data_IF_149724912447
#
_entry.id   IF_149724912447
#
_cell.length_a   1.000
_cell.length_b   1.000
_cell.length_c   1.000
_cell.angle_alpha   90.00
_cell.angle_beta   90.00
_cell.angle_gamma   90.00
#
_symmetry.space_group_name_H-M   'P 1'
#
loop_
_entity.id
_entity.type
_entity.pdbx_description
1 polymer ?
#
# COMPACT_ATOMS: atom_id res chain seq x y z
N UNK A 1 -37.86 26.79 3.52
CA UNK A 1 -36.22 26.79 3.91
C UNK A 1 -36.14 25.25 5.57
N UNK A 2 -36.42 25.76 6.34
CA UNK A 2 -36.41 24.63 7.49
C UNK A 2 -37.17 23.16 7.05
N UNK A 3 -37.34 22.77 6.40
CA UNK A 3 -37.80 21.39 5.75
C UNK A 3 -36.46 21.23 4.88
N UNK A 4 -35.71 22.02 4.42
CA UNK A 4 -34.68 21.21 2.84
C UNK A 4 -33.58 20.91 3.76
N UNK A 5 -33.27 21.97 4.96
CA UNK A 5 -31.98 21.68 5.94
C UNK A 5 -32.12 19.79 6.96
N UNK A 6 -33.46 19.59 7.38
CA UNK A 6 -33.40 18.47 7.67
C UNK A 6 -33.61 17.43 6.62
N UNK A 7 -33.61 17.25 5.58
CA UNK A 7 -33.66 16.40 4.99
C UNK A 7 -32.44 16.06 4.13
N UNK A 8 -31.47 17.34 4.25
CA UNK A 8 -29.67 17.23 3.78
C UNK A 8 -29.14 16.46 5.37
N UNK A 9 -29.24 16.74 6.73
CA UNK A 9 -28.81 16.36 7.97
C UNK A 9 -29.30 15.20 7.82
N UNK A 10 -30.71 14.42 7.50
CA UNK A 10 -31.00 13.05 7.77
C UNK A 10 -29.93 12.24 6.79
N UNK A 11 -29.66 13.10 5.35
CA UNK A 11 -28.87 12.11 4.05
C UNK A 11 -27.69 11.49 5.10
N UNK A 12 -26.69 12.77 5.48
CA UNK A 12 -25.66 12.75 5.23
C UNK A 12 -26.02 11.85 6.97
N UNK A 13 -26.38 11.93 7.96
CA UNK A 13 -26.40 11.16 9.08
C UNK A 13 -26.81 9.39 8.97
N UNK A 14 -27.50 9.28 7.80
CA UNK A 14 -27.90 8.02 7.09
C UNK A 14 -26.65 7.47 6.37
N UNK A 15 -25.94 8.30 5.65
CA UNK A 15 -24.68 7.93 4.87
C UNK A 15 -23.88 7.62 5.50
N UNK A 16 -23.11 8.22 6.82
CA UNK A 16 -22.12 8.06 8.42
C UNK A 16 -22.54 7.00 8.35
N UNK A 17 -23.50 6.55 9.31
CA UNK A 17 -24.14 5.30 10.05
C UNK A 17 -24.06 3.86 9.07
N UNK A 18 -24.47 4.53 7.55
CA UNK A 18 -24.18 3.12 6.78
C UNK A 18 -23.14 2.80 6.86
N UNK A 19 -22.02 3.74 6.58
CA UNK A 19 -20.25 3.01 6.38
C UNK A 19 -20.07 2.19 7.47
N UNK A 20 -20.15 2.96 8.67
CA UNK A 20 -19.63 2.33 10.43
C UNK A 20 -20.59 1.31 10.40
N UNK A 21 -21.92 1.11 9.75
CA UNK A 21 -22.49 -0.49 10.47
C UNK A 21 -21.87 -1.26 9.90
N UNK A 22 -21.68 -1.03 8.20
CA UNK A 22 -20.99 -2.08 7.50
C UNK A 22 -19.68 -2.34 7.45
N UNK A 23 -19.09 -1.55 8.32
CA UNK A 23 -17.60 -1.56 9.23
C UNK A 23 -17.57 -2.50 10.31
N UNK A 24 -18.49 -2.09 11.16
CA UNK A 24 -18.39 -2.99 12.43
C UNK A 24 -18.80 -4.19 12.50
N UNK A 25 -19.69 -4.43 11.07
CA UNK A 25 -20.21 -5.71 10.93
C UNK A 25 -19.68 -6.84 10.34
N UNK A 26 -18.46 -6.26 10.17
CA UNK A 26 -17.50 -6.81 9.06
C UNK A 26 -16.19 -7.28 9.70
N UNK A 27 -16.16 -6.23 10.98
CA UNK A 27 -14.82 -6.77 12.50
C UNK A 27 -15.60 -7.78 13.25
N UNK A 28 -17.00 -8.07 13.64
CA UNK A 28 -17.65 -8.84 14.35
C UNK A 28 -17.63 -9.72 13.89
N UNK A 29 -17.61 -9.88 12.33
CA UNK A 29 -17.87 -11.25 12.17
C UNK A 29 -16.40 -11.53 11.95
N UNK A 30 -14.95 -11.16 11.68
CA UNK A 30 -14.15 -11.37 11.68
C UNK A 30 -13.12 -12.25 13.36
N UNK A 31 -13.75 -11.19 14.22
CA UNK A 31 -13.31 -11.23 15.61
C UNK A 31 -14.48 -12.93 16.00
N UNK A 32 -15.36 -12.88 15.48
CA UNK A 32 -15.77 -14.40 15.74
C UNK A 32 -15.00 -15.70 15.04
N UNK A 33 -14.86 -15.53 13.75
CA UNK A 33 -13.90 -16.27 13.22
C UNK A 33 -12.28 -17.21 14.04
N UNK A 34 -11.97 -16.15 14.49
CA UNK A 34 -10.96 -15.84 15.39
C UNK A 34 -11.06 -16.48 16.73
N UNK A 35 -12.41 -16.19 16.99
CA UNK A 35 -12.55 -17.21 18.66
C UNK A 35 -13.14 -18.74 18.29
N UNK A 36 -13.59 -18.51 17.18
CA UNK A 36 -14.02 -20.00 16.79
C UNK A 36 -12.70 -20.96 16.41
N UNK A 37 -11.66 -20.34 16.24
CA UNK A 37 -10.19 -20.81 15.65
C UNK A 37 -9.23 -21.32 17.31
N UNK A 38 -9.63 -20.44 17.63
CA UNK A 38 -9.08 -20.59 19.10
C UNK A 38 -9.38 -21.86 20.03
N UNK A 39 -11.20 -21.61 20.00
CA UNK A 39 -11.56 -22.59 20.80
C UNK A 39 -11.58 -24.02 19.89
N UNK A 40 -11.65 -24.22 18.39
CA UNK A 40 -10.91 -25.27 18.07
C UNK A 40 -9.26 -25.70 18.40
N UNK A 41 -8.53 -25.00 18.44
CA UNK A 41 -7.03 -25.11 18.86
C UNK A 41 -7.27 -25.72 20.48
N UNK A 42 -7.82 -25.64 20.63
CA UNK A 42 -8.17 -25.75 22.41
C UNK A 42 -8.50 -26.79 22.10
N UNK A 43 -9.67 -27.57 22.00
CA UNK A 43 -10.24 -28.56 21.90
C UNK A 43 -9.49 -29.69 21.12
N UNK A 44 -8.44 -29.27 20.08
CA UNK A 44 -7.82 -30.89 19.45
C UNK A 44 -5.95 -31.03 20.11
N UNK A 45 -6.18 -30.11 21.38
CA UNK A 45 -5.01 -29.68 22.08
C UNK A 45 -5.18 -30.46 23.04
N UNK A 46 -6.31 -30.43 23.32
CA UNK A 46 -6.88 -31.49 24.86
C UNK A 46 -6.76 -32.42 24.51
N UNK A 47 -7.25 -33.13 22.94
CA UNK A 47 -6.69 -34.57 22.60
C UNK A 47 -5.85 -35.01 22.36
N UNK A 48 -4.85 -34.08 21.83
CA UNK A 48 -3.30 -34.20 21.51
C UNK A 48 -3.13 -34.24 22.66
N UNK A 49 -3.00 -34.32 23.82
CA UNK A 49 -2.28 -34.45 25.40
C UNK A 49 -3.05 -35.28 26.18
N UNK A 50 -4.06 -35.90 25.74
CA UNK A 50 -4.66 -37.62 26.32
C UNK A 50 -4.34 -38.12 25.32
N UNK A 51 -4.37 -38.49 24.47
CA UNK A 51 -4.00 -39.97 23.39
C UNK A 51 -2.46 -39.71 22.83
N UNK A 52 -1.90 -38.54 22.90
CA UNK A 52 -0.60 -38.22 22.14
C UNK A 52 -0.21 -37.93 20.67
N UNK A 53 -1.58 -37.56 20.24
CA UNK A 53 -1.57 -37.56 18.78
C UNK A 53 -2.80 -36.52 18.59
N UNK A 54 -3.08 -35.61 17.62
CA UNK A 54 -4.08 -34.72 17.04
C UNK A 54 -5.39 -35.38 16.50
N UNK A 55 -7.09 -35.14 16.17
CA UNK A 55 -7.75 -35.80 15.95
C UNK A 55 -7.13 -36.01 14.97
N UNK A 56 -7.37 -37.60 13.97
CA UNK A 56 -7.47 -37.69 12.62
C UNK A 56 -8.60 -37.16 11.43
N UNK A 57 -9.99 -36.99 12.22
CA UNK A 57 -10.62 -36.33 11.62
C UNK A 57 -11.20 -35.04 11.99
N UNK A 58 -12.20 -34.47 11.81
CA UNK A 58 -12.82 -33.27 12.20
C UNK A 58 -13.58 -33.75 14.09
N UNK A 59 -13.51 -33.01 14.74
CA UNK A 59 -14.21 -33.62 16.25
C UNK A 59 -15.21 -33.01 16.30
N UNK A 60 -16.25 -33.92 16.66
CA UNK A 60 -17.76 -33.70 16.93
C UNK A 60 -18.11 -32.44 17.50
N UNK A 61 -19.17 -31.29 17.26
CA UNK A 61 -19.32 -29.54 17.66
C UNK A 61 -18.40 -29.47 17.39
N UNK A 62 -17.56 -29.11 16.81
CA UNK A 62 -17.33 -27.79 15.63
C UNK A 62 -18.26 -27.14 15.34
N UNK A 63 -18.15 -25.23 14.85
CA UNK A 63 -19.13 -24.66 13.91
C UNK A 63 -18.94 -25.52 12.47
N UNK A 64 -19.88 -25.04 11.60
CA UNK A 64 -20.18 -25.26 10.26
C UNK A 64 -19.02 -24.43 9.55
N UNK A 65 -18.62 -23.27 10.22
CA UNK A 65 -17.55 -22.58 9.27
C UNK A 65 -16.52 -22.92 9.35
N UNK A 66 -16.03 -24.21 10.11
CA UNK A 66 -14.75 -24.78 10.63
C UNK A 66 -14.35 -26.04 9.46
N UNK A 67 -12.93 -25.29 9.37
CA UNK A 67 -12.48 -27.11 8.36
C UNK A 67 -11.46 -27.43 8.90
N UNK A 68 -11.21 -28.86 9.37
CA UNK A 68 -10.21 -29.20 10.00
C UNK A 68 -9.63 -30.09 9.06
N UNK A 69 -7.75 -30.06 9.31
CA UNK A 69 -7.21 -31.49 8.44
C UNK A 69 -6.00 -31.41 9.64
N UNK A 70 -5.80 -33.00 9.85
CA UNK A 70 -4.48 -33.22 10.82
C UNK A 70 -3.55 -33.46 9.64
N UNK A 71 -1.88 -33.35 10.35
CA UNK A 71 -1.19 -33.23 9.57
C UNK A 71 0.10 -33.94 10.45
N UNK A 72 1.22 -34.20 9.88
CA UNK A 72 2.12 -34.91 10.70
C UNK A 72 2.45 -36.25 11.15
N UNK A 73 1.56 -36.39 10.57
CA UNK A 73 1.66 -38.16 11.07
C UNK A 73 0.90 -37.92 12.52
N UNK A 74 0.16 -36.49 13.07
CA UNK A 74 -0.47 -36.51 14.31
C UNK A 74 -0.28 -35.72 15.35
N UNK A 75 0.97 -35.51 14.50
CA UNK A 75 1.77 -34.00 15.60
C UNK A 75 1.60 -32.63 15.00
N UNK A 76 0.50 -32.53 14.02
CA UNK A 76 0.21 -31.47 13.75
C UNK A 76 -1.05 -31.68 13.18
N UNK A 77 -1.70 -29.74 13.30
CA UNK A 77 -3.07 -29.60 12.38
C UNK A 77 -3.20 -28.52 12.13
N UNK A 78 -4.05 -28.44 11.06
CA UNK A 78 -4.51 -26.84 10.39
C UNK A 78 -6.45 -26.90 10.49
N UNK A 79 -6.61 -26.01 11.65
CA UNK A 79 -8.04 -25.75 10.83
C UNK A 79 -8.11 -24.03 10.42
N UNK A 80 -9.21 -24.16 9.64
CA UNK A 80 -9.79 -23.32 8.59
C UNK A 80 -10.85 -22.32 9.22
N UNK A 81 -10.91 -21.34 9.84
CA UNK A 81 -12.49 -20.63 9.92
C UNK A 81 -12.91 -20.14 8.32
N UNK A 82 -13.99 -20.04 7.74
CA UNK A 82 -14.63 -19.04 6.76
C UNK A 82 -15.82 -18.40 6.69
N UNK A 83 -15.94 -17.23 6.35
CA UNK A 83 -17.05 -16.94 6.02
C UNK A 83 -17.03 -15.93 5.22
N UNK A 84 -18.38 -15.58 4.28
CA UNK A 84 -18.61 -14.15 3.32
C UNK A 84 -16.58 -13.96 2.80
N UNK A 85 -15.90 -15.08 2.11
CA UNK A 85 -15.30 -14.47 1.38
C UNK A 85 -13.47 -14.39 2.23
N UNK A 86 -13.68 -14.02 3.91
CA UNK A 86 -12.69 -13.97 4.73
C UNK A 86 -12.38 -15.65 5.11
N UNK A 87 -10.97 -15.61 5.38
CA UNK A 87 -9.90 -17.16 5.73
C UNK A 87 -9.18 -16.63 6.88
N UNK A 88 -8.93 -17.34 7.77
CA UNK A 88 -8.31 -17.45 8.91
C UNK A 88 -8.11 -18.98 9.04
N UNK A 89 -6.59 -19.65 9.74
CA UNK A 89 -6.17 -20.61 9.71
C UNK A 89 -5.48 -20.34 11.20
N UNK A 90 -5.27 -21.74 12.00
CA UNK A 90 -4.54 -21.65 13.37
C UNK A 90 -3.80 -22.93 12.95
N UNK A 91 -2.81 -23.57 13.14
CA UNK A 91 -1.85 -24.37 13.45
C UNK A 91 -1.46 -25.07 15.00
N UNK A 92 -0.57 -25.95 15.07
CA UNK A 92 -0.18 -26.23 16.33
C UNK A 92 0.80 -24.92 16.75
N UNK A 93 1.36 -24.15 16.32
CA UNK A 93 1.88 -22.96 16.70
C UNK A 93 1.22 -22.12 17.33
N UNK A 94 -0.46 -22.16 17.61
CA UNK A 94 -1.46 -21.25 18.45
C UNK A 94 -1.50 -19.99 17.87
N UNK A 95 -1.16 -19.72 16.69
CA UNK A 95 -1.05 -18.24 15.81
C UNK A 95 -2.01 -17.98 15.31
N UNK A 96 -3.00 -17.34 14.69
CA UNK A 96 -4.07 -17.11 13.62
C UNK A 96 -3.55 -16.10 12.71
N UNK A 97 -3.77 -16.97 11.79
CA UNK A 97 -2.88 -16.27 10.36
C UNK A 97 -4.18 -16.05 9.25
N UNK A 98 -3.76 -15.16 8.13
CA UNK A 98 -4.72 -14.77 7.21
C UNK A 98 -4.45 -16.11 6.24
N UNK A 99 -5.76 -16.34 6.18
CA UNK A 99 -5.68 -17.58 4.72
C UNK A 99 -6.67 -18.50 5.28
N UNK A 100 -6.34 -19.62 4.22
CA UNK A 100 -6.97 -20.65 4.43
C UNK A 100 -5.82 -22.48 4.43
N UNK A 101 -5.93 -23.45 5.18
CA UNK A 101 -4.87 -24.85 5.49
C UNK A 101 -5.48 -25.12 3.68
N UNK A 102 -4.13 -25.63 3.61
CA UNK A 102 -4.10 -26.47 2.11
C UNK A 102 -5.13 -27.44 2.16
N UNK A 103 -5.99 -27.22 0.98
CA UNK A 103 -6.93 -28.01 0.69
C UNK A 103 -8.53 -27.94 1.19
N UNK A 104 -8.41 -26.88 2.00
CA UNK A 104 -9.79 -26.27 2.59
C UNK A 104 -10.23 -25.36 1.40
N UNK A 105 -11.75 -25.32 1.63
CA UNK A 105 -12.53 -24.62 0.44
C UNK A 105 -12.65 -23.60 1.35
N UNK A 106 -13.27 -21.97 1.40
CA UNK A 106 -13.70 -21.34 1.44
C UNK A 106 -15.39 -20.51 1.12
N UNK A 107 -16.13 -21.34 2.21
CA UNK A 107 -17.28 -20.73 2.35
C UNK A 107 -18.18 -19.58 2.03
N UNK A 108 -18.36 -18.99 0.58
CA UNK A 108 -18.94 -18.15 0.57
C UNK A 108 -17.88 -16.82 -0.19
N UNK A 109 -16.44 -17.53 -0.98
CA UNK A 109 -15.37 -16.93 -1.62
C UNK A 109 -14.69 -17.70 -1.62
N UNK A 110 -13.85 -17.98 -3.06
CA UNK A 110 -12.95 -19.20 -3.29
C UNK A 110 -11.58 -18.80 -2.55
N UNK A 111 -11.33 -19.41 -1.78
CA UNK A 111 -10.09 -20.57 -2.09
C UNK A 111 -8.65 -19.68 -1.74
N UNK A 112 -7.67 -19.35 -0.91
CA UNK A 112 -6.88 -18.99 -0.33
C UNK A 112 -5.44 -19.75 -1.95
N UNK A 113 -5.19 -19.28 -3.27
CA UNK A 113 -4.54 -19.48 -3.99
C UNK A 113 -4.97 -18.59 -5.23
N UNK A 114 -6.63 -17.71 -4.86
CA UNK A 114 -6.93 -16.94 -5.82
C UNK A 114 -6.21 -15.85 -6.41
N UNK A 115 -6.25 -15.31 -7.56
CA UNK A 115 -5.18 -14.37 -8.25
C UNK A 115 -5.86 -13.07 -7.82
N UNK A 116 -6.62 -13.24 -6.65
CA UNK A 116 -7.76 -12.29 -5.93
C UNK A 116 -7.35 -10.98 -5.08
N UNK A 117 -7.47 -9.40 -5.28
CA UNK A 117 -6.96 -9.02 -4.19
C UNK A 117 -8.23 -8.68 -3.76
N UNK A 118 -8.59 -8.78 -2.35
CA UNK A 118 -9.86 -8.59 -1.87
C UNK A 118 -9.87 -7.10 -1.13
N UNK A 119 -10.91 -6.65 -1.20
CA UNK A 119 -11.72 -5.22 -0.86
C UNK A 119 -11.03 -5.23 0.54
N UNK A 120 -10.12 -3.71 0.80
CA UNK A 120 -9.90 -3.03 1.94
C UNK A 120 -8.78 -4.39 2.66
N UNK A 121 -7.99 -5.36 1.58
CA UNK A 121 -6.61 -5.84 2.00
C UNK A 121 -5.93 -4.92 2.55
N UNK A 122 -5.02 -5.46 3.26
CA UNK A 122 -3.61 -4.53 4.05
C UNK A 122 -2.80 -4.48 3.17
N UNK A 123 -2.42 -3.22 2.46
CA UNK A 123 -1.45 -3.38 1.43
C UNK A 123 -0.41 -4.09 1.39
N UNK A 124 0.26 -4.35 2.53
CA UNK A 124 1.50 -5.24 2.71
C UNK A 124 1.06 -6.62 2.50
N UNK A 125 -0.14 -7.14 2.69
CA UNK A 125 -0.59 -8.25 2.10
C UNK A 125 -0.64 -8.68 1.03
N UNK A 126 -0.37 -7.59 -0.31
CA UNK A 126 -0.73 -8.03 -1.27
C UNK A 126 0.75 -8.56 -2.37
N UNK A 127 0.44 -9.77 -2.75
CA UNK A 127 1.52 -10.69 -3.48
C UNK A 127 1.64 -10.50 -4.91
N UNK A 128 3.14 -10.21 -5.52
CA UNK A 128 3.41 -10.03 -7.05
C UNK A 128 2.46 -11.40 -7.47
N UNK A 129 2.15 -11.93 -7.32
CA UNK A 129 0.99 -13.42 -7.67
C UNK A 129 -0.15 -12.59 -7.90
N UNK A 130 -0.85 -12.36 -7.01
CA UNK A 130 -2.18 -11.64 -6.88
C UNK A 130 -2.14 -9.73 -7.66
N UNK A 131 -0.49 -9.16 -7.95
CA UNK A 131 -0.90 -8.43 -8.92
C UNK A 131 -1.01 -9.05 -10.41
N UNK A 132 -0.08 -9.99 -10.96
CA UNK A 132 -0.01 -10.27 -11.74
C UNK A 132 -1.30 -10.75 -12.67
N UNK A 133 -1.84 -11.08 -11.64
CA UNK A 133 -3.18 -11.71 -12.17
C UNK A 133 -4.48 -10.05 -12.68
N UNK A 134 -3.89 -9.54 -12.02
CA UNK A 134 -5.06 -7.76 -12.69
C UNK A 134 -4.67 -7.87 -13.96
N UNK A 135 -5.52 -7.37 -14.62
CA UNK A 135 -6.25 -6.82 -15.50
C UNK A 135 -5.01 -5.78 -15.90
N UNK A 136 -4.25 -5.50 -16.51
CA UNK A 136 -3.58 -4.16 -16.95
C UNK A 136 -4.39 -2.80 -17.08
N UNK A 137 -4.55 -1.99 -16.19
CA UNK A 137 -5.10 -0.93 -15.47
C UNK A 137 -4.55 0.21 -17.43
N UNK A 138 -5.76 0.87 -17.98
CA UNK A 138 -5.67 1.72 -18.92
C UNK A 138 -6.03 3.42 -18.81
N UNK A 139 -6.46 3.26 -17.36
CA UNK A 139 -7.11 4.44 -17.37
C UNK A 139 -8.82 4.37 -17.36
N UNK A 140 -8.89 3.80 -18.09
CA UNK A 140 -10.66 3.88 -18.52
C UNK A 140 -10.96 2.38 -18.03
N UNK A 141 -10.53 1.14 -17.41
CA UNK A 141 -11.08 0.48 -16.93
C UNK A 141 -10.89 0.16 -15.68
N UNK A 142 -11.92 1.20 -14.28
CA UNK A 142 -11.78 0.79 -13.14
C UNK A 142 -12.18 -0.36 -12.26
N UNK A 143 -12.58 -1.36 -13.07
CA UNK A 143 -12.53 -2.73 -12.41
C UNK A 143 -10.78 -3.65 -12.63
N UNK A 144 -10.13 -2.89 -12.98
CA UNK A 144 -8.56 -3.87 -12.84
C UNK A 144 -8.04 -2.59 -11.92
N UNK A 145 -8.91 -1.63 -11.32
CA UNK A 145 -8.15 -0.84 -9.92
C UNK A 145 -8.32 -1.91 -8.54
N UNK A 146 -7.53 -1.97 -7.41
CA UNK A 146 -8.18 -2.80 -6.14
C UNK A 146 -7.75 -1.52 -5.28
N UNK A 147 -9.00 -1.01 -4.08
CA UNK A 147 -8.80 -0.46 -2.88
C UNK A 147 -8.11 -1.39 -1.97
N UNK A 148 -6.90 -1.07 -1.43
CA UNK A 148 -6.51 -1.73 -0.53
C UNK A 148 -6.02 -0.56 0.89
N UNK A 149 -6.16 -1.38 2.31
CA UNK A 149 -5.90 -0.39 3.58
C UNK A 149 -4.56 -0.55 3.90
N UNK A 150 -4.24 0.70 5.03
CA UNK A 150 -2.50 1.03 5.80
C UNK A 150 -3.17 1.27 6.89
N UNK A 151 -2.53 0.54 7.94
CA UNK A 151 -2.72 1.20 9.20
C UNK A 151 -1.86 1.47 10.06
N UNK A 152 -0.50 1.03 8.80
CA UNK A 152 0.65 1.75 9.71
C UNK A 152 0.37 3.50 10.77
N UNK A 153 1.13 3.31 11.41
CA UNK A 153 0.35 5.07 12.23
C UNK A 153 -0.32 5.05 13.20
N UNK A 154 -1.10 4.21 13.16
CA UNK A 154 -2.42 3.80 13.82
C UNK A 154 -3.55 4.63 13.26
N UNK A 155 -3.82 5.13 12.46
CA UNK A 155 -4.34 5.89 11.54
C UNK A 155 -4.95 4.50 9.79
N UNK A 156 -5.63 4.40 9.41
CA UNK A 156 -6.37 3.70 8.61
C UNK A 156 -6.54 4.44 7.49
N UNK A 157 -5.63 3.99 6.49
CA UNK A 157 -5.66 4.67 5.29
C UNK A 157 -6.39 3.98 3.95
N UNK A 158 -6.92 4.45 3.07
CA UNK A 158 -6.89 3.59 1.75
C UNK A 158 -6.10 3.96 0.33
N UNK A 159 -5.49 3.25 -0.51
CA UNK A 159 -4.74 3.62 -0.93
C UNK A 159 -5.44 2.87 -2.49
N UNK A 160 -5.65 3.36 -4.00
CA UNK A 160 -5.62 2.67 -4.96
C UNK A 160 -4.66 1.78 -5.33
N UNK A 161 -4.43 0.84 -5.58
CA UNK A 161 -3.41 0.08 -6.76
C UNK A 161 -4.14 -0.47 -7.92
N UNK A 162 -2.82 -0.66 -8.98
CA UNK A 162 -3.50 -1.92 -10.20
C UNK A 162 -2.20 -2.27 -11.27
N UNK A 163 -1.61 -2.67 -11.88
CA UNK A 163 -1.35 -3.52 -12.48
C UNK A 163 -1.02 -2.30 -13.77
N UNK A 164 0.22 -1.65 -13.90
CA UNK A 164 0.07 -1.22 -15.25
C UNK A 164 0.73 -1.20 -16.03
N UNK A 165 1.23 -0.70 -17.80
CA UNK A 165 1.33 -1.43 -18.49
C UNK A 165 3.17 -2.09 -18.86
N UNK A 166 3.65 -1.73 -17.88
CA UNK A 166 5.08 -2.33 -18.07
C UNK A 166 4.73 -3.63 -16.71
N UNK A 167 3.27 -4.13 -16.79
CA UNK A 167 3.10 -5.17 -15.81
C UNK A 167 3.37 -5.04 -14.32
N UNK A 168 4.10 -4.40 -13.83
CA UNK A 168 4.59 -4.17 -12.59
C UNK A 168 2.67 -3.58 -11.44
N UNK A 169 2.81 -3.92 -10.76
CA UNK A 169 1.97 -3.05 -9.48
C UNK A 169 2.29 -1.73 -8.84
N UNK A 170 1.50 -0.68 -8.77
CA UNK A 170 1.72 0.48 -8.92
C UNK A 170 0.74 1.15 -7.74
N UNK A 171 1.21 1.77 -7.01
CA UNK A 171 -0.08 2.91 -6.13
C UNK A 171 -0.01 3.65 -7.35
N UNK A 172 -1.59 3.97 -7.34
CA UNK A 172 -2.29 5.15 -8.05
C UNK A 172 -2.88 6.64 -7.32
N UNK A 173 -2.61 6.14 -5.90
CA UNK A 173 -2.62 7.37 -5.24
C UNK A 173 -1.23 7.77 -4.26
N UNK A 174 -0.89 8.77 -3.75
CA UNK A 174 0.01 9.24 -3.41
C UNK A 174 0.13 8.64 -1.53
N UNK A 175 1.08 8.06 -1.29
CA UNK A 175 1.31 7.92 -0.23
C UNK A 175 0.94 8.85 0.93
N UNK A 176 0.07 8.77 1.82
CA UNK A 176 -0.26 9.70 3.02
C UNK A 176 0.36 8.98 4.16
N UNK A 177 1.48 8.92 4.53
CA UNK A 177 2.00 7.97 6.16
C UNK A 177 2.37 9.14 6.70
N UNK A 178 1.77 9.62 8.03
CA UNK A 178 2.17 10.56 8.78
C UNK A 178 0.94 11.36 9.48
N UNK A 179 1.60 11.62 10.63
CA UNK A 179 0.79 12.01 11.82
C UNK A 179 1.02 13.78 11.96
N UNK A 180 -0.20 14.64 12.57
CA UNK A 180 -0.06 15.94 12.78
C UNK A 180 0.41 15.96 14.14
N UNK A 181 0.18 15.02 15.42
CA UNK A 181 0.57 15.27 16.42
C UNK A 181 1.40 14.38 17.05
N UNK A 182 2.16 13.28 16.49
CA UNK A 182 3.41 12.46 16.90
C UNK A 182 4.18 12.56 15.48
N UNK A 183 5.49 11.53 15.93
CA UNK A 183 5.80 10.83 15.24
C UNK A 183 5.22 9.37 15.13
N UNK A 184 5.60 9.00 14.35
CA UNK A 184 5.18 7.17 13.64
C UNK A 184 6.79 6.51 13.95
N UNK A 185 6.70 5.46 14.16
CA UNK A 185 7.71 3.96 13.84
C UNK A 185 7.15 3.40 13.02
N UNK A 186 8.18 3.10 12.02
CA UNK A 186 7.39 2.05 11.22
C UNK A 186 8.55 0.68 11.58
N UNK A 187 8.17 -0.44 11.16
CA UNK A 187 8.86 -2.05 11.46
C UNK A 187 8.90 -2.84 10.87
N UNK A 188 10.01 -3.34 10.22
CA UNK A 188 10.32 -4.19 9.23
C UNK A 188 8.78 -5.41 8.68
N UNK A 189 8.29 -5.67 9.91
CA UNK A 189 7.13 -6.14 10.12
C UNK A 189 5.84 -5.95 8.83
N UNK A 190 5.92 -4.55 8.80
CA UNK A 190 4.72 -3.35 8.40
C UNK A 190 5.02 -2.62 7.03
N UNK A 191 6.52 -2.68 7.18
CA UNK A 191 7.10 -1.08 6.10
C UNK A 191 8.49 -1.98 5.47
N UNK A 192 9.37 -0.92 4.50
CA UNK A 192 10.24 -1.72 3.92
C UNK A 192 11.49 -1.08 4.63
N UNK A 193 12.09 -1.27 5.69
CA UNK A 193 12.85 -0.72 6.47
C UNK A 193 13.80 -2.08 7.31
N UNK A 194 15.53 -1.68 6.99
CA UNK A 194 15.72 -2.30 7.58
C UNK A 194 15.81 -2.49 9.30
N UNK A 195 15.35 -2.04 10.13
CA UNK A 195 15.07 -1.83 11.23
C UNK A 195 14.45 -0.61 11.54
N UNK A 196 13.63 -0.44 12.68
CA UNK A 196 12.73 0.54 13.55
C UNK A 196 13.11 1.70 12.93
N UNK A 197 12.47 2.24 11.70
CA UNK A 197 12.40 3.36 11.15
C UNK A 197 11.71 4.63 12.29
N UNK A 198 11.80 5.73 12.61
CA UNK A 198 11.11 6.83 13.29
C UNK A 198 10.98 7.64 12.07
N UNK A 199 9.14 7.80 11.39
CA UNK A 199 8.90 8.98 10.44
C UNK A 199 8.70 10.36 11.60
N UNK A 200 9.24 11.36 11.32
CA UNK A 200 8.81 12.29 12.51
C UNK A 200 7.38 12.95 12.28
N UNK A 201 7.25 13.80 12.82
CA UNK A 201 6.24 14.21 13.02
C UNK A 201 5.75 15.02 11.68
N UNK A 202 4.45 15.78 10.84
CA UNK A 202 3.91 16.71 9.85
C UNK A 202 4.66 17.68 10.61
N UNK A 203 5.40 18.52 9.25
CA UNK A 203 5.40 20.00 9.25
C UNK A 203 4.71 20.58 8.15
N UNK A 204 4.14 21.82 8.36
CA UNK A 204 4.16 23.15 7.79
C UNK A 204 5.20 24.22 7.67
N UNK A 205 6.04 23.78 8.30
CA UNK A 205 7.46 24.82 8.06
C UNK A 205 8.57 24.76 8.28
N UNK A 206 9.55 25.36 7.99
CA UNK A 206 11.19 25.00 8.35
C UNK A 206 11.20 24.87 7.24
N UNK A 207 13.03 25.08 6.68
CA UNK A 207 13.86 24.89 5.54
C UNK A 207 13.96 23.31 4.54
N UNK A 208 14.14 23.41 3.46
CA UNK A 208 14.84 22.31 3.13
C UNK A 208 15.87 21.50 3.70
N UNK A 209 15.82 19.75 3.88
CA UNK A 209 17.21 19.28 5.05
C UNK A 209 17.24 17.95 4.15
N UNK A 210 18.64 18.11 3.93
CA UNK A 210 19.32 16.74 3.09
C UNK A 210 19.03 15.83 3.55
N UNK A 211 19.93 15.88 4.90
CA UNK A 211 20.13 14.10 5.48
C UNK A 211 19.45 14.21 6.71
N UNK A 212 18.64 14.58 7.55
CA UNK A 212 17.20 15.00 8.48
C UNK A 212 15.79 14.24 7.92
N UNK A 213 15.36 13.61 7.98
CA UNK A 213 14.08 12.90 7.90
C UNK A 213 13.36 13.74 8.03
N UNK A 214 12.35 14.52 7.11
CA UNK A 214 11.30 15.49 6.90
C UNK A 214 9.85 15.11 6.39
N UNK A 215 8.83 14.97 7.17
CA UNK A 215 7.35 14.68 6.50
C UNK A 215 6.78 16.10 6.40
N UNK A 216 6.25 16.44 5.47
CA UNK A 216 5.31 18.02 5.33
C UNK A 216 3.92 18.04 4.85
N UNK A 217 2.92 17.83 5.91
CA UNK A 217 1.64 18.23 5.47
C UNK A 217 0.87 18.06 6.93
N UNK A 218 -0.50 18.60 6.49
CA UNK A 218 -1.40 18.08 5.47
C UNK A 218 -1.25 18.86 4.32
N UNK A 219 -1.23 18.85 2.59
CA UNK A 219 -1.05 19.21 1.73
C UNK A 219 -2.15 20.21 1.56
N UNK A 220 -2.13 21.37 1.33
CA UNK A 220 -3.17 22.42 0.87
C UNK A 220 -3.83 22.49 -0.06
N UNK A 221 -5.63 21.91 -0.33
CA UNK A 221 -6.01 21.70 -1.35
C UNK A 221 -6.51 20.11 -1.71
N UNK A 222 -5.69 19.25 -0.62
CA UNK A 222 -5.26 18.14 -1.19
C UNK A 222 -6.69 17.70 -1.96
N UNK A 223 -7.47 17.11 -3.08
CA UNK A 223 -8.68 16.43 -3.46
C UNK A 223 -8.71 14.84 -3.18
N UNK A 224 -7.65 14.73 -2.49
CA UNK A 224 -7.58 13.05 -1.78
C UNK A 224 -6.41 12.47 -2.47
N UNK A 225 -5.71 12.79 -3.17
CA UNK A 225 -4.57 11.75 -3.83
C UNK A 225 -3.65 12.45 -3.59
N UNK A 226 -2.97 13.63 -3.23
CA UNK A 226 -1.35 14.63 -3.07
C UNK A 226 -0.86 13.57 -2.08
N UNK A 227 -1.60 13.02 -0.99
CA UNK A 227 -0.76 12.52 -0.20
C UNK A 227 0.02 13.46 0.82
N UNK A 228 1.09 12.99 1.52
CA UNK A 228 2.07 13.70 1.93
C UNK A 228 3.72 14.25 1.17
N UNK A 229 4.35 15.01 1.17
CA UNK A 229 5.20 15.25 0.72
C UNK A 229 6.54 14.59 1.60
N UNK A 230 7.34 14.44 1.72
CA UNK A 230 8.86 13.92 2.24
C UNK A 230 9.98 13.91 1.51
N UNK A 231 11.52 14.64 2.30
CA UNK A 231 12.61 14.40 2.02
C UNK A 231 12.89 13.46 1.26
N UNK A 232 14.23 13.25 0.66
CA UNK A 232 14.63 12.11 0.27
C UNK A 232 15.52 11.09 1.42
N UNK A 233 16.04 11.38 2.91
CA UNK A 233 16.30 11.29 3.42
C UNK A 233 14.96 10.60 4.53
N UNK A 234 13.94 10.86 4.56
CA UNK A 234 12.82 10.29 4.88
C UNK A 234 11.61 9.37 3.89
N UNK A 235 11.41 9.54 2.90
CA UNK A 235 11.53 8.45 1.59
C UNK A 235 12.02 7.01 1.35
N UNK A 236 13.53 7.16 1.63
CA UNK A 236 14.79 6.40 1.36
C UNK A 236 14.87 5.38 3.31
N UNK A 237 13.96 6.10 3.60
CA UNK A 237 13.93 5.23 5.43
C UNK A 237 15.70 5.64 6.03
N UNK A 238 16.29 7.08 5.91
CA UNK A 238 17.18 7.46 6.33
C UNK A 238 18.65 7.74 5.86
N UNK A 239 18.86 7.31 4.02
CA UNK A 239 19.59 7.49 3.13
C UNK A 239 20.15 9.10 3.66
N UNK A 240 21.23 9.33 3.86
CA UNK A 240 22.00 10.75 3.65
C UNK A 240 22.62 10.79 2.22
N UNK A 241 23.47 11.72 2.16
CA UNK A 241 24.20 12.22 1.31
C UNK A 241 25.38 11.28 1.17
N UNK A 242 26.19 10.64 2.72
CA UNK A 242 27.15 10.31 2.69
C UNK A 242 27.02 8.83 2.23
N UNK A 243 25.86 8.46 2.95
CA UNK A 243 25.47 6.93 3.00
C UNK A 243 24.63 6.63 1.18
N UNK A 244 24.61 7.20 0.50
CA UNK A 244 24.17 6.87 -0.91
C UNK A 244 24.49 8.08 -1.60
N UNK A 245 25.18 7.72 -2.58
CA UNK A 245 25.90 8.35 -3.86
C UNK A 245 25.25 8.23 -5.07
N UNK A 246 25.39 6.62 -5.19
CA UNK A 246 25.03 6.38 -5.97
C UNK A 246 24.28 5.18 -6.18
N UNK A 247 23.45 5.32 -6.85
CA UNK A 247 22.30 3.55 -7.23
C UNK A 247 21.32 3.54 -5.95
N UNK A 248 20.30 2.54 -5.97
CA UNK A 248 19.25 2.62 -5.68
C UNK A 248 19.06 2.96 -3.71
N UNK A 249 18.49 3.46 -3.03
CA UNK A 249 18.45 3.27 -1.79
C UNK A 249 17.89 1.88 -1.56
N UNK A 250 18.31 0.65 -0.68
CA UNK A 250 17.86 -0.35 0.07
C UNK A 250 16.55 -0.31 -0.01
N UNK A 251 15.97 0.61 0.61
CA UNK A 251 14.60 0.82 1.96
C UNK A 251 14.17 2.14 1.70
N UNK A 252 12.72 2.04 2.09
CA UNK A 252 12.14 3.25 1.77
C UNK A 252 10.66 3.44 3.07
N UNK A 253 10.14 4.34 3.16
CA UNK A 253 8.69 4.21 3.97
C UNK A 253 7.53 3.64 3.58
N UNK A 254 7.90 2.85 2.28
CA UNK A 254 6.79 2.12 1.50
C UNK A 254 6.23 0.80 2.40
N UNK A 255 4.97 0.66 2.22
CA UNK A 255 4.80 -0.91 3.34
C UNK A 255 5.84 -1.94 3.14
N UNK A 256 5.68 -3.14 3.73
CA UNK A 256 6.57 -4.00 3.44
C UNK A 256 5.91 -4.91 2.48
N UNK A 257 7.05 -5.64 1.38
CA UNK A 257 6.99 -5.91 0.70
C UNK A 257 6.92 -4.92 -0.86
N UNK A 258 7.10 -4.03 -0.61
CA UNK A 258 6.93 -2.93 -1.69
C UNK A 258 8.14 -1.65 -1.33
N UNK A 259 8.25 -1.17 -2.32
CA UNK A 259 9.43 -0.19 -2.66
C UNK A 259 9.25 0.98 -3.35
N UNK A 260 9.93 1.76 -3.23
CA UNK A 260 10.08 3.27 -4.23
C UNK A 260 11.00 2.58 -5.70
N UNK A 261 10.24 2.91 -6.50
CA UNK A 261 10.97 2.84 -7.75
C UNK A 261 12.19 3.71 -8.04
N UNK A 262 12.76 2.84 -9.09
CA UNK A 262 14.21 3.35 -9.60
C UNK A 262 13.98 4.24 -10.13
N UNK A 263 14.50 5.37 -10.75
CA UNK A 263 14.81 6.24 -11.40
C UNK A 263 16.10 6.25 -12.41
N UNK A 264 16.13 7.64 -13.22
CA UNK A 264 17.46 7.68 -13.98
C UNK A 264 16.23 7.68 -16.20
N UNK A 265 17.44 8.28 -16.53
CA UNK A 265 17.12 8.64 -17.91
C UNK A 265 16.88 7.09 -19.13
N UNK A 266 16.01 7.18 -19.62
CA UNK A 266 15.81 5.42 -20.24
C UNK A 266 15.39 4.20 -19.53
N UNK A 267 15.85 3.18 -20.70
CA UNK A 267 15.43 1.87 -19.68
C UNK A 267 15.95 1.79 -19.28
N UNK A 268 15.71 0.18 -18.07
CA UNK A 268 16.57 -0.37 -16.79
C UNK A 268 16.36 0.49 -15.98
N UNK A 269 15.14 1.10 -15.92
CA UNK A 269 14.69 2.00 -14.48
C UNK A 269 12.90 1.94 -14.29
N UNK A 270 12.67 1.56 -13.39
CA UNK A 270 11.16 1.27 -13.08
C UNK A 270 10.52 2.67 -13.72
N UNK A 271 10.66 4.13 -13.51
CA UNK A 271 9.81 4.96 -14.33
C UNK A 271 10.36 4.89 -15.90
N UNK A 272 11.21 5.26 -16.27
CA UNK A 272 11.65 4.54 -17.57
C UNK A 272 10.90 3.99 -18.36
N UNK A 273 10.95 2.57 -17.67
CA UNK A 273 10.46 1.15 -18.41
C UNK A 273 8.61 1.57 -18.38
N UNK A 274 8.32 2.27 -17.19
CA UNK A 274 6.56 2.08 -17.79
C UNK A 274 6.53 3.78 -18.26
N UNK A 275 7.40 4.94 -18.77
CA UNK A 275 7.14 5.31 -19.89
C UNK A 275 7.12 4.82 -21.39
N UNK A 276 8.06 3.96 -21.23
CA UNK A 276 8.47 3.35 -22.31
C UNK A 276 7.09 2.25 -22.84
N UNK A 277 6.71 1.67 -22.00
CA UNK A 277 5.37 1.01 -22.35
C UNK A 277 3.98 1.75 -21.85
N UNK A 278 4.16 2.96 -21.79
CA UNK A 278 3.15 3.77 -22.35
C UNK A 278 3.35 4.54 -23.74
N UNK A 279 4.07 3.88 -24.10
CA UNK A 279 4.76 4.61 -25.61
C UNK A 279 5.61 5.85 -25.85
N UNK A 280 6.78 5.92 -24.70
CA UNK A 280 7.48 7.51 -24.51
C UNK A 280 8.69 6.44 -24.84
N UNK A 281 9.70 7.50 -24.36
CA UNK A 281 11.04 6.84 -24.94
C UNK A 281 12.15 6.61 -22.99
N UNK A 282 11.44 6.53 -22.29
CA UNK A 282 11.81 6.43 -20.90
C UNK A 282 12.70 8.31 -20.91
N UNK A 283 12.86 8.87 -21.32
CA UNK A 283 13.12 10.13 -21.25
C UNK A 283 11.90 11.07 -20.93
N UNK A 284 12.49 12.88 -20.79
CA UNK A 284 11.81 13.87 -21.03
C UNK A 284 11.11 13.56 -22.53
N UNK A 285 9.65 14.13 -22.26
CA UNK A 285 8.65 14.40 -23.23
C UNK A 285 8.07 15.75 -23.07
N UNK A 286 7.32 16.33 -24.10
CA UNK A 286 6.90 17.46 -24.20
C UNK A 286 6.75 17.98 -25.36
N UNK A 287 5.70 18.89 -25.63
CA UNK A 287 5.25 19.48 -26.62
C UNK A 287 3.75 18.74 -27.57
N UNK A 288 3.20 17.83 -26.66
CA UNK A 288 1.96 17.29 -26.80
C UNK A 288 1.98 15.61 -27.33
N UNK A 289 3.12 15.00 -26.94
CA UNK A 289 3.55 13.60 -26.82
C UNK A 289 2.74 12.82 -26.39
N UNK A 290 2.08 11.91 -26.81
CA UNK A 290 1.07 10.90 -26.19
C UNK A 290 1.40 10.18 -25.03
N UNK A 291 2.32 10.43 -24.67
CA UNK A 291 2.67 9.34 -23.60
C UNK A 291 2.34 10.12 -22.48
N UNK A 292 2.03 11.67 -22.92
CA UNK A 292 1.68 12.54 -21.10
C UNK A 292 0.52 12.66 -20.58
N UNK A 293 -0.32 12.45 -21.59
CA UNK A 293 -2.12 11.66 -21.45
C UNK A 293 -1.99 10.42 -20.61
N UNK A 294 -0.78 9.83 -20.63
CA UNK A 294 -0.90 8.76 -19.24
C UNK A 294 -0.48 8.80 -18.18
N UNK A 295 0.27 9.90 -17.96
CA UNK A 295 0.89 10.28 -16.99
C UNK A 295 0.05 11.32 -16.33
N UNK A 296 -1.29 11.75 -16.80
CA UNK A 296 -2.16 12.97 -16.30
C UNK A 296 -2.96 12.33 -15.33
N UNK A 297 -4.41 12.90 -14.50
CA UNK A 297 -5.04 12.36 -13.44
C UNK A 297 -5.85 11.43 -14.14
N UNK A 298 -6.46 11.89 -15.36
CA UNK A 298 -7.27 11.20 -16.31
C UNK A 298 -6.62 9.84 -16.60
N UNK A 299 -5.45 9.43 -17.21
CA UNK A 299 -4.24 8.57 -17.32
C UNK A 299 -4.68 7.61 -16.78
N UNK A 300 -3.44 6.23 -17.14
CA UNK A 300 -3.29 5.27 -16.47
C UNK A 300 -2.68 5.35 -15.35
N UNK A 301 -1.65 5.91 -14.78
CA UNK A 301 -0.92 6.56 -14.00
C UNK A 301 -1.47 7.61 -12.60
N UNK A 302 -2.73 7.89 -13.13
CA UNK A 302 -3.60 8.69 -12.37
C UNK A 302 -2.53 10.20 -11.75
N UNK A 303 -1.69 10.82 -12.28
CA UNK A 303 -1.16 11.56 -11.91
C UNK A 303 -1.55 12.50 -10.94
N UNK A 304 -0.77 12.79 -9.91
CA UNK A 304 -1.32 14.11 -8.45
C UNK A 304 -0.36 14.51 -8.78
N UNK A 305 -1.33 16.04 -9.14
CA UNK A 305 -0.51 16.97 -8.76
C UNK A 305 -0.06 17.64 -7.78
N UNK A 306 0.53 17.21 -6.90
CA UNK A 306 0.58 17.40 -5.25
C UNK A 306 1.51 18.72 -4.78
N UNK A 307 2.30 19.51 -5.82
CA UNK A 307 3.64 20.39 -5.78
C UNK A 307 4.33 19.48 -5.57
N UNK A 308 5.22 20.70 -4.58
CA UNK A 308 6.58 20.24 -3.88
C UNK A 308 6.52 21.40 -2.10
N UNK A 309 7.54 20.91 -1.74
CA UNK A 309 8.14 21.61 -0.67
C UNK A 309 9.47 21.91 -0.11
N UNK A 310 10.04 23.12 -0.37
CA UNK A 310 11.50 23.67 -0.26
C UNK A 310 11.53 24.47 1.50
N UNK A 311 10.72 25.67 0.60
CA UNK A 311 10.53 26.38 2.30
C UNK A 311 9.26 26.75 2.30
N UNK A 312 7.99 26.10 1.66
CA UNK A 312 6.74 26.05 1.66
C UNK A 312 6.15 25.15 0.38
N UNK A 313 4.93 25.43 0.39
CA UNK A 313 4.44 24.32 -0.07
C UNK A 313 4.19 25.38 -1.45
N UNK A 314 4.27 24.37 -2.57
CA UNK A 314 3.95 25.10 -4.22
C UNK A 314 3.87 24.36 -5.01
N UNK A 315 3.17 25.14 -6.03
CA UNK A 315 2.70 23.90 -7.09
C UNK A 315 1.68 23.12 -7.12
N UNK A 316 0.90 23.34 -6.32
CA UNK A 316 -0.36 22.32 -5.89
C UNK A 316 -1.55 22.40 -7.05
N UNK A 317 -1.91 21.55 -7.30
CA UNK A 317 -2.77 21.59 -8.62
C UNK A 317 -2.07 21.65 -10.26
N UNK A 318 -0.86 22.22 -10.44
CA UNK A 318 0.11 22.66 -11.50
C UNK A 318 1.05 21.28 -11.95
N UNK A 319 1.58 20.67 -11.09
CA UNK A 319 2.39 19.96 -11.42
C UNK A 319 3.09 18.24 -9.89
N UNK A 320 3.53 17.48 -10.30
CA UNK A 320 3.53 16.45 -9.53
C UNK A 320 4.73 16.14 -9.52
N UNK A 321 5.26 15.76 -8.20
CA UNK A 321 6.93 15.16 -8.40
C UNK A 321 6.66 13.88 -7.38
N UNK A 322 7.31 12.74 -7.89
CA UNK A 322 7.51 11.70 -7.29
C UNK A 322 8.92 11.38 -6.78
N UNK A 323 9.72 10.68 -5.60
CA UNK A 323 10.24 10.21 -5.39
C UNK A 323 11.02 9.08 -6.14
N UNK A 324 12.08 9.05 -6.84
CA UNK A 324 12.66 7.83 -7.49
C UNK A 324 13.70 7.11 -6.15
N UNK A 325 14.09 5.58 -6.09
CA UNK A 325 15.14 5.21 -4.95
C UNK A 325 16.74 5.71 -4.83
N UNK A 326 16.72 6.25 -6.55
CA UNK A 326 17.61 6.15 -6.74
C UNK A 326 18.65 7.76 -6.53
N UNK A 327 20.02 7.47 -6.46
CA UNK A 327 21.07 8.94 -6.12
C UNK A 327 21.27 9.37 -7.20
N UNK A 328 21.52 10.89 -8.00
CA UNK A 328 21.78 10.97 -9.13
C UNK A 328 23.45 11.59 -8.85
N UNK A 329 24.80 10.40 -9.60
CA UNK A 329 25.71 10.30 -9.41
C UNK A 329 26.01 11.58 -10.00
N UNK A 330 25.65 12.62 -10.77
CA UNK A 330 26.88 13.72 -11.25
C UNK A 330 26.30 14.95 -10.40
N UNK A 331 24.97 14.66 -9.33
CA UNK A 331 25.15 16.23 -8.54
C UNK A 331 24.65 15.39 -7.46
N UNK A 332 26.07 15.53 -6.10
CA UNK A 332 25.27 14.54 -5.10
C UNK A 332 24.59 15.28 -4.23
N UNK A 333 24.29 16.71 -4.14
CA UNK A 333 22.75 16.99 -3.32
C UNK A 333 21.32 16.58 -3.90
N UNK A 334 21.83 15.64 -5.04
CA UNK A 334 20.28 15.51 -5.77
C UNK A 334 19.72 14.30 -5.90
N UNK A 335 18.65 13.93 -6.03
CA UNK A 335 18.01 12.65 -6.41
C UNK A 335 17.72 12.21 -7.70
N UNK A 336 16.84 11.38 -8.54
CA UNK A 336 16.33 11.47 -9.27
C UNK A 336 14.95 11.05 -8.96
N UNK A 337 14.09 12.34 -9.87
CA UNK A 337 12.68 11.85 -9.75
C UNK A 337 11.67 11.59 -11.04
N UNK A 338 10.47 11.56 -11.06
CA UNK A 338 9.59 11.61 -11.79
C UNK A 338 9.19 13.00 -11.67
N UNK A 339 9.07 13.57 -12.94
CA UNK A 339 8.06 15.16 -13.11
C UNK A 339 7.13 15.01 -14.25
N UNK A 340 5.56 15.63 -13.31
CA UNK A 340 4.73 15.95 -14.60
C UNK A 340 4.40 17.12 -14.64
N UNK A 341 3.47 17.21 -15.52
CA UNK A 341 2.36 18.80 -15.50
C UNK A 341 1.25 18.32 -16.83
N UNK A 342 0.50 19.45 -16.95
CA UNK A 342 -0.48 19.00 -18.29
C UNK A 342 0.55 19.00 -19.91
N UNK A 343 1.43 19.43 -19.71
CA UNK A 343 2.37 19.73 -21.03
C UNK A 343 3.55 18.95 -21.05
N UNK A 344 4.19 18.20 -20.07
CA UNK A 344 5.33 17.73 -20.11
C UNK A 344 5.30 16.24 -19.40
N UNK A 345 5.83 15.14 -19.11
CA UNK A 345 6.40 14.17 -18.61
C UNK A 345 8.11 14.00 -18.46
N UNK A 346 8.74 14.34 -17.37
CA UNK A 346 9.69 13.84 -16.93
C UNK A 346 10.12 12.35 -16.06
N UNK A 347 10.03 11.18 -16.89
CA UNK A 347 9.78 10.17 -15.94
C UNK A 347 10.21 9.74 -14.91
N UNK A 348 12.17 9.95 -15.31
CA UNK A 348 12.71 9.28 -14.18
C UNK A 348 14.07 10.24 -14.23
N UNK A 349 14.09 11.00 -15.00
CA UNK A 349 15.81 11.86 -15.14
C UNK A 349 15.52 13.28 -14.65
N UNK A 350 14.35 13.37 -14.06
CA UNK A 350 14.19 14.76 -13.62
C UNK A 350 15.13 14.35 -12.49
N UNK A 351 15.52 15.28 -11.91
CA UNK A 351 16.47 15.54 -10.29
C UNK A 351 15.66 16.61 -9.54
N UNK A 352 15.66 16.39 -7.98
CA UNK A 352 15.00 16.99 -7.25
C UNK A 352 16.54 17.18 -5.90
N UNK A 353 16.52 18.48 -5.28
CA UNK A 353 17.17 18.18 -4.54
C UNK A 353 16.66 17.55 -3.51
N UNK A 354 17.65 16.64 -2.32
CA UNK A 354 17.25 15.84 -1.55
C UNK A 354 16.59 16.52 -0.28
N UNK A 355 16.66 17.69 -0.34
CA UNK A 355 15.81 18.21 0.96
C UNK A 355 14.32 19.04 0.75
N UNK A 356 14.21 18.81 -0.77
CA UNK A 356 12.98 19.07 -1.29
C UNK A 356 11.87 17.92 -0.83
N UNK A 357 10.49 18.40 -0.30
CA UNK A 357 9.51 17.78 -0.27
C UNK A 357 8.72 17.01 -1.57
N UNK A 358 8.73 15.46 -1.65
CA UNK A 358 8.13 15.68 -3.07
C UNK A 358 7.39 14.44 -2.56
N UNK A 359 5.87 14.05 -3.43
CA UNK A 359 5.46 12.79 -3.54
C UNK A 359 6.20 11.52 -3.25
N UNK A 360 5.17 10.36 -2.84
CA UNK A 360 5.93 9.10 -2.59
C UNK A 360 4.79 8.41 -3.14
N UNK A 361 5.35 7.19 -4.18
CA UNK A 361 4.54 6.26 -4.46
C UNK A 361 5.54 5.04 -4.68
N UNK A 362 4.87 3.65 -4.27
CA UNK A 362 5.17 2.67 -3.94
C UNK A 362 4.79 1.66 -4.94
N UNK A 363 5.93 1.19 -5.37
CA UNK A 363 6.22 -0.27 -6.16
C UNK A 363 5.77 -1.85 -5.85
N UNK A 364 4.82 -2.74 -6.35
CA UNK A 364 5.47 -3.75 -5.79
C UNK A 364 6.15 -4.66 -7.11
N UNK A 365 7.10 -5.01 -6.31
CA UNK A 365 8.15 -5.89 -7.73
C UNK A 365 8.31 -7.36 -7.83
#
# INVERSE_FOLDING_TARGET
MELLIVVVVIAILAAITLVAYNGITANAKESALKADLNTTAKKVGITQAETGSYPSSEPAGLPDSIQYSQTSSGQGFCATASKDGKAFHITESGTIQSGACSGHTIAGGGGGGGTEIAANSPIQNVTSAQCQALPTFTGSNNDAVRTVTDNRGGTTRTYEIAKLADGKCWMLTNLKLGSTSSSITLTPADSNVASNFTLPQLTTGGNAEYDLPRAYGPVDNDPGNYGYLYNFAAATAGETLASLTTGNAQHSICPANWGLPSGGGGSGNDFGDLDIAFGGTGNYAGGGEANIAKWQPSGPFRGSFSGGWVDGFDGQGVAGYLWSASADPAYPGTAFSAGFDPSYVDPGDGYSGRGDGIGVRCLLN
#
